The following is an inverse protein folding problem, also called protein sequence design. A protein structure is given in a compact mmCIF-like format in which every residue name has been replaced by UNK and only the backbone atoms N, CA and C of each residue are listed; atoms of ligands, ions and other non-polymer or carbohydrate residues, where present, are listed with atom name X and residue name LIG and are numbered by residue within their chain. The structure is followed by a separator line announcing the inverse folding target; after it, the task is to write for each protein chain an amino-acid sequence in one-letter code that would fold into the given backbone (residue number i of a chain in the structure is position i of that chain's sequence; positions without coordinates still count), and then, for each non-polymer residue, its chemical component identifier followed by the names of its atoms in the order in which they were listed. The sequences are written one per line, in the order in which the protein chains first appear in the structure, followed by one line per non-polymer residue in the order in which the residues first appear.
data_IF_018602069472
#
_entry.id   IF_018602069472
#
_cell.length_a   1.000
_cell.length_b   1.000
_cell.length_c   1.000
_cell.angle_alpha   90.00
_cell.angle_beta   90.00
_cell.angle_gamma   90.00
#
_symmetry.space_group_name_H-M   'P 1'
#
loop_
_entity.id
_entity.type
_entity.pdbx_description
1 polymer ?
#
# COMPACT_ATOMS: atom_id res chain seq x y z
N UNK A 1 -2.37 6.30 -0.56
CA UNK A 1 -1.88 4.88 -0.60
C UNK A 1 -2.03 4.47 1.08
N UNK A 2 -0.58 4.27 1.33
CA UNK A 2 -0.49 4.05 2.93
C UNK A 2 0.46 4.66 4.08
N UNK A 3 1.07 6.22 2.73
CA UNK A 3 2.03 6.56 3.42
C UNK A 3 1.97 7.47 4.29
N UNK A 4 1.19 7.66 5.22
CA UNK A 4 0.69 8.29 6.56
C UNK A 4 1.17 7.16 7.64
N UNK A 5 0.84 5.94 7.66
CA UNK A 5 1.02 4.98 8.58
C UNK A 5 1.87 4.55 9.30
N UNK A 6 3.33 5.46 8.89
CA UNK A 6 4.52 4.98 9.62
C UNK A 6 4.61 5.93 10.79
N UNK A 7 4.27 7.23 10.11
CA UNK A 7 4.26 8.59 11.50
C UNK A 7 3.24 7.90 11.99
N UNK A 8 2.28 7.89 11.99
CA UNK A 8 1.06 7.64 12.85
C UNK A 8 1.79 6.42 14.22
N UNK A 9 1.74 5.46 13.59
CA UNK A 9 2.33 4.12 14.41
C UNK A 9 3.62 4.85 15.33
N UNK A 10 4.00 5.35 14.65
CA UNK A 10 5.65 5.92 15.46
C UNK A 10 5.03 6.49 16.46
N UNK A 11 4.50 7.42 16.73
CA UNK A 11 3.27 8.62 17.24
C UNK A 11 2.30 7.78 18.27
N UNK A 12 1.79 6.64 18.06
CA UNK A 12 1.06 5.73 18.80
C UNK A 12 2.00 5.05 19.76
N UNK A 13 3.22 4.50 19.13
CA UNK A 13 4.25 3.55 20.33
C UNK A 13 4.67 4.48 20.82
N UNK A 14 5.13 5.60 20.16
CA UNK A 14 5.46 6.98 21.86
C UNK A 14 4.51 7.10 22.64
N UNK A 15 3.53 6.91 22.49
CA UNK A 15 1.80 7.23 23.96
C UNK A 15 2.29 5.99 24.07
N UNK A 16 2.29 4.91 23.82
CA UNK A 16 2.21 3.21 24.77
C UNK A 16 3.16 3.47 25.03
N UNK A 17 5.03 3.67 25.35
CA UNK A 17 6.01 3.78 25.81
C UNK A 17 5.81 5.08 26.52
N UNK A 18 4.79 5.58 26.85
CA UNK A 18 5.04 6.92 27.95
C UNK A 18 3.87 6.02 29.01
N UNK A 19 2.88 5.58 28.56
CA UNK A 19 2.35 4.73 28.99
C UNK A 19 2.97 3.62 30.25
N UNK A 20 4.07 3.10 29.94
CA UNK A 20 4.42 1.37 29.99
C UNK A 20 5.75 1.78 30.98
N UNK A 21 6.27 3.08 30.79
CA UNK A 21 7.11 3.94 31.67
C UNK A 21 6.50 4.65 33.16
N UNK A 22 5.55 5.16 32.79
CA UNK A 22 4.59 5.69 33.92
C UNK A 22 4.86 7.26 33.70
N UNK A 23 5.30 8.04 32.49
CA UNK A 23 5.89 8.97 32.35
C UNK A 23 4.94 10.16 31.65
N UNK A 24 3.51 9.83 31.85
CA UNK A 24 1.92 9.97 31.39
C UNK A 24 1.57 11.05 32.51
N UNK A 25 1.57 11.67 33.49
CA UNK A 25 1.27 12.66 34.52
C UNK A 25 -0.17 12.28 35.02
N UNK A 26 -0.37 12.45 36.23
CA UNK A 26 -1.62 12.57 37.09
C UNK A 26 -2.31 11.00 36.94
N UNK A 27 -2.13 10.35 35.79
CA UNK A 27 -2.83 8.78 35.98
C UNK A 27 -2.43 7.55 35.80
N UNK A 28 -2.05 6.84 37.12
CA UNK A 28 -1.58 5.78 37.15
C UNK A 28 -1.93 4.54 36.90
N UNK A 29 -1.65 4.34 35.54
CA UNK A 29 -1.98 2.75 34.97
C UNK A 29 -1.61 1.95 35.39
N UNK A 30 -0.68 1.47 36.74
CA UNK A 30 -0.60 1.02 37.35
C UNK A 30 -1.56 -0.59 37.56
N UNK A 31 -1.43 -1.32 37.25
CA UNK A 31 -2.41 -2.75 37.59
C UNK A 31 -4.07 -2.45 36.53
N UNK A 32 -3.82 -1.62 34.99
CA UNK A 32 -4.75 -1.44 34.44
C UNK A 32 -4.74 -2.63 33.49
N UNK A 33 -5.65 -3.27 33.26
CA UNK A 33 -5.36 -4.47 31.78
C UNK A 33 -5.89 -3.84 30.50
N UNK A 34 -6.18 -2.66 30.62
CA UNK A 34 -5.76 -1.87 29.46
C UNK A 34 -4.95 -1.47 28.47
N UNK A 35 -3.65 -1.70 29.23
CA UNK A 35 -2.45 -0.91 28.63
C UNK A 35 -1.90 -2.12 27.69
N UNK A 36 -2.19 -1.61 26.66
CA UNK A 36 -1.83 -3.14 25.41
C UNK A 36 -0.06 -3.57 25.85
N UNK A 37 0.43 -5.02 26.04
CA UNK A 37 1.87 -5.79 26.38
C UNK A 37 2.52 -5.11 25.18
N UNK A 38 2.55 -5.22 23.73
CA UNK A 38 2.92 -4.72 23.73
C UNK A 38 2.80 -3.38 22.20
N UNK A 39 3.59 -2.77 21.65
CA UNK A 39 3.47 -1.52 20.91
C UNK A 39 2.73 -1.46 19.90
N UNK A 40 1.36 -0.46 19.70
CA UNK A 40 0.36 -0.48 18.35
C UNK A 40 0.99 -0.67 16.63
N UNK A 41 2.98 -0.46 17.17
CA UNK A 41 2.91 -1.31 15.53
C UNK A 41 3.42 -2.45 15.42
N UNK A 42 3.32 -3.03 16.97
CA UNK A 42 3.61 -4.95 16.78
C UNK A 42 1.95 -5.24 16.34
N UNK A 43 1.12 -4.55 17.21
CA UNK A 43 -0.47 -5.02 16.47
C UNK A 43 -0.55 -4.62 15.26
N UNK A 44 -0.35 -3.95 14.43
CA UNK A 44 -0.87 -3.14 13.31
C UNK A 44 0.26 -4.42 12.46
N UNK A 45 1.10 -4.52 12.69
CA UNK A 45 2.17 -5.53 11.62
C UNK A 45 1.59 -6.95 11.55
N UNK A 46 0.89 -7.29 12.37
CA UNK A 46 0.04 -8.15 12.84
C UNK A 46 -1.17 -9.02 12.09
N UNK A 47 -1.70 -7.76 12.11
CA UNK A 47 -3.09 -7.64 12.29
C UNK A 47 -4.15 -6.53 10.95
N UNK A 48 -3.35 -5.68 10.69
CA UNK A 48 -3.52 -4.65 9.73
C UNK A 48 -2.98 -4.98 8.38
N UNK A 49 -4.16 -4.62 7.52
CA UNK A 49 -3.73 -4.78 5.90
C UNK A 49 -4.02 -3.15 5.47
N UNK A 50 -3.33 -2.93 4.53
CA UNK A 50 -3.51 -1.51 3.85
C UNK A 50 -3.85 -2.00 2.18
N UNK A 51 -5.19 -1.33 2.01
CA UNK A 51 -5.58 -1.23 0.56
C UNK A 51 -4.97 0.13 -0.31
N UNK A 52 -3.96 -0.27 -0.80
CA UNK A 52 -3.48 0.70 -1.49
C UNK A 52 -4.04 0.79 -2.85
N UNK A 53 -5.40 1.38 -2.96
CA UNK A 53 -5.96 1.74 -4.18
C UNK A 53 -5.14 2.60 -4.89
N UNK A 54 -4.47 2.22 -6.30
CA UNK A 54 -4.29 3.31 -7.27
C UNK A 54 -2.98 4.22 -6.71
N UNK A 55 -1.95 3.73 -5.81
CA UNK A 55 -1.24 4.19 -4.93
C UNK A 55 0.03 5.27 -6.24
N UNK A 56 -0.01 6.32 -6.15
CA UNK A 56 1.40 6.84 -6.27
C UNK A 56 2.57 5.99 -5.86
N UNK A 57 4.21 6.39 -6.19
CA UNK A 57 4.99 5.94 -5.97
C UNK A 57 5.44 6.28 -4.62
N UNK A 58 5.52 7.93 -4.36
CA UNK A 58 5.08 8.63 -2.96
C UNK A 58 4.12 8.23 -2.04
N UNK A 59 3.19 7.70 -2.07
CA UNK A 59 2.45 7.26 -1.29
C UNK A 59 2.19 5.96 -0.99
N UNK A 60 3.47 5.22 -1.34
CA UNK A 60 4.12 4.26 -0.89
C UNK A 60 5.36 4.34 -0.50
N UNK A 61 5.87 5.13 -0.27
CA UNK A 61 7.00 5.75 1.24
C UNK A 61 6.44 5.49 2.49
N UNK A 62 8.09 4.71 2.84
CA UNK A 62 7.67 4.13 3.97
C UNK A 62 6.92 2.29 3.78
N UNK A 63 6.88 2.11 3.23
CA UNK A 63 6.50 0.59 3.13
C UNK A 63 6.87 -0.37 3.69
N UNK A 64 8.23 0.17 3.81
CA UNK A 64 8.99 -1.62 4.46
C UNK A 64 8.84 -1.14 6.08
N UNK A 65 8.28 0.16 6.88
CA UNK A 65 7.89 0.47 8.40
C UNK A 65 6.76 -0.10 7.86
N UNK A 66 6.05 0.04 7.31
CA UNK A 66 4.52 -0.71 7.10
C UNK A 66 4.13 -1.90 7.22
N UNK A 67 5.88 -2.17 6.54
CA UNK A 67 5.82 -3.71 5.76
C UNK A 67 5.14 -3.82 4.51
N UNK A 68 6.01 -4.47 3.39
CA UNK A 68 5.51 -4.45 1.88
C UNK A 68 4.58 -5.71 2.32
N UNK A 69 4.19 -7.02 3.17
CA UNK A 69 3.38 -7.70 2.94
C UNK A 69 1.89 -7.71 3.92
N UNK A 70 1.71 -6.41 4.29
CA UNK A 70 0.91 -5.70 4.85
C UNK A 70 -0.03 -5.08 3.54
N UNK A 71 0.31 -4.41 2.80
CA UNK A 71 0.02 -3.46 1.61
C UNK A 71 -0.45 -4.83 0.30
N UNK A 72 -1.89 -4.13 0.26
CA UNK A 72 -2.32 -4.76 -0.97
C UNK A 72 -2.81 -3.61 -2.18
N UNK A 73 -2.74 -3.82 -3.41
CA UNK A 73 -3.10 -2.97 -4.34
C UNK A 73 -4.75 -3.25 -5.15
N UNK A 74 -5.33 -2.10 -5.05
CA UNK A 74 -6.48 -2.58 -6.11
C UNK A 74 -6.48 -1.11 -7.03
N UNK A 75 -7.62 -1.47 -8.18
CA UNK A 75 -8.40 -0.18 -8.70
C UNK A 75 -8.81 0.00 -8.65
N UNK A 76 -9.94 -0.04 -7.72
CA UNK A 76 -11.26 0.55 -7.16
C UNK A 76 -12.24 1.14 -8.22
N UNK A 77 -12.30 -0.41 -8.93
CA UNK A 77 -13.48 -0.49 -9.99
C UNK A 77 -14.77 -0.41 -9.18
N UNK A 78 -15.81 0.50 -9.48
CA UNK A 78 -15.85 1.49 -10.66
C UNK A 78 -16.40 2.61 -10.74
N UNK A 79 -15.22 3.00 -9.54
CA UNK A 79 -15.30 4.65 -9.12
C UNK A 79 -14.08 5.31 -10.44
N UNK A 80 -14.89 6.90 -10.52
CA UNK A 80 -13.87 7.38 -11.35
C UNK A 80 -12.68 7.71 -11.44
N UNK A 81 -12.26 7.56 -9.77
CA UNK A 81 -11.03 8.27 -9.45
C UNK A 81 -10.36 6.67 -9.41
N UNK A 82 -10.68 5.88 -10.09
CA UNK A 82 -10.19 4.62 -9.96
C UNK A 82 -8.99 4.20 -11.05
N UNK A 83 -8.34 3.10 -11.36
CA UNK A 83 -7.81 2.99 -12.76
C UNK A 83 -8.11 2.74 -13.88
N UNK A 84 -9.00 1.58 -13.91
CA UNK A 84 -10.01 0.94 -14.79
C UNK A 84 -10.55 1.65 -15.82
N UNK A 85 -10.46 2.03 -16.91
CA UNK A 85 -9.33 0.56 -17.96
C UNK A 85 -8.22 0.59 -17.57
N UNK A 86 -7.52 1.78 -18.08
CA UNK A 86 -6.31 2.14 -18.01
C UNK A 86 -4.59 1.46 -16.58
N UNK A 87 -5.81 0.38 -15.98
CA UNK A 87 -5.01 -0.81 -15.02
C UNK A 87 -3.20 -0.55 -15.33
N UNK A 88 -3.19 -1.25 -16.21
CA UNK A 88 -1.50 -1.44 -16.65
C UNK A 88 -0.58 -0.09 -17.08
N UNK A 89 -1.47 1.51 -17.01
CA UNK A 89 -0.88 2.62 -17.09
C UNK A 89 -0.24 3.25 -15.69
N UNK A 90 -1.61 2.54 -15.18
CA UNK A 90 -0.99 3.09 -13.69
C UNK A 90 -0.19 2.41 -13.14
N UNK A 91 -0.02 0.49 -13.02
CA UNK A 91 0.99 0.10 -12.76
C UNK A 91 2.42 0.58 -13.47
N UNK A 92 2.51 0.91 -14.61
CA UNK A 92 3.57 1.61 -15.25
C UNK A 92 3.91 2.87 -14.65
N UNK A 93 3.27 3.83 -14.63
CA UNK A 93 3.42 4.65 -13.43
C UNK A 93 4.28 4.54 -11.86
N UNK A 94 3.63 3.45 -11.62
CA UNK A 94 4.12 3.66 -10.22
C UNK A 94 4.38 2.46 -9.77
N UNK A 95 4.97 1.49 -10.54
CA UNK A 95 5.47 0.00 -9.84
C UNK A 95 6.77 -0.12 -10.88
N UNK A 96 7.21 0.54 -11.95
CA UNK A 96 8.07 0.29 -12.91
C UNK A 96 9.46 0.41 -12.15
N UNK A 97 9.38 1.17 -11.06
CA UNK A 97 10.88 0.96 -10.27
C UNK A 97 11.21 0.60 -9.01
N UNK A 98 9.97 -0.42 -8.62
CA UNK A 98 9.33 -1.32 -7.62
C UNK A 98 10.21 -2.66 -7.75
N UNK A 99 10.92 -3.13 -6.62
CA UNK A 99 11.79 -4.36 -6.95
C UNK A 99 10.30 -5.40 -7.21
N UNK A 100 10.94 -6.19 -8.35
CA UNK A 100 10.04 -7.23 -9.09
C UNK A 100 9.40 -8.45 -7.62
N UNK A 101 10.23 -8.85 -6.18
CA UNK A 101 9.40 -9.23 -5.02
C UNK A 101 8.57 -8.53 -4.28
N UNK A 102 9.11 -7.38 -4.55
CA UNK A 102 7.84 -6.32 -3.40
C UNK A 102 6.57 -6.02 -4.44
N UNK A 103 6.56 -5.81 -5.96
CA UNK A 103 5.88 -5.93 -6.53
C UNK A 103 4.64 -7.12 -6.57
N UNK A 104 5.43 -8.46 -7.17
CA UNK A 104 4.24 -9.96 -6.49
C UNK A 104 3.66 -9.58 -5.59
N UNK A 105 4.54 -9.31 -4.31
CA UNK A 105 3.42 -9.25 -2.91
C UNK A 105 2.17 -8.24 -2.81
N UNK A 106 2.57 -6.84 -3.32
CA UNK A 106 1.46 -6.11 -3.57
C UNK A 106 0.86 -6.14 -4.16
N UNK A 107 0.97 -6.70 -5.41
CA UNK A 107 -0.06 -6.59 -6.68
C UNK A 107 -0.84 -8.08 -6.73
N UNK A 108 -0.49 -9.11 -5.77
CA UNK A 108 -1.04 -10.72 -5.58
C UNK A 108 -1.09 -11.01 -4.39
N UNK A 109 -0.16 -11.67 -3.99
CA UNK A 109 0.53 -12.50 -3.19
C UNK A 109 -0.02 -12.01 -1.70
N UNK A 110 0.02 -10.77 -1.66
CA UNK A 110 -0.55 -10.33 0.15
C UNK A 110 -2.14 -10.48 0.31
N UNK A 111 -2.88 -9.97 -0.92
CA UNK A 111 -4.24 -10.54 -0.98
C UNK A 111 -4.24 -11.99 -1.06
N UNK A 112 -3.78 -12.86 -1.60
CA UNK A 112 -4.10 -14.40 -2.14
C UNK A 112 -3.33 -15.11 -0.36
N UNK A 113 -3.03 -14.58 0.25
CA UNK A 113 -2.51 -14.50 1.50
C UNK A 113 -3.74 -14.52 2.92
N UNK A 114 -3.75 -12.97 2.85
CA UNK A 114 -5.09 -12.20 3.31
C UNK A 114 -6.28 -13.11 3.22
N UNK A 115 -7.13 -13.73 1.82
CA UNK A 115 -8.30 -14.44 1.22
C UNK A 115 -8.10 -15.42 1.40
N UNK A 116 -6.97 -16.28 1.85
CA UNK A 116 -6.86 -17.41 1.67
C UNK A 116 -7.17 -18.06 0.04
N UNK A 117 -6.41 -17.40 -1.05
CA UNK A 117 -6.29 -17.97 -2.58
C UNK A 117 -5.39 -18.72 -2.64
N UNK A 118 -5.64 -20.24 -3.29
CA UNK A 118 -4.96 -20.87 -3.83
C UNK A 118 -4.13 -20.07 -5.32
N UNK A 119 -2.71 -19.85 -5.38
CA UNK A 119 -1.88 -19.51 -5.95
C UNK A 119 -1.61 -20.52 -6.98
N UNK A 120 -1.54 -21.91 -7.17
CA UNK A 120 -1.13 -22.46 -7.68
C UNK A 120 -2.19 -22.48 -9.36
N UNK A 121 -3.78 -22.24 -8.48
CA UNK A 121 -5.10 -22.19 -9.31
C UNK A 121 -4.78 -20.97 -9.93
N UNK A 122 -4.59 -19.57 -9.27
CA UNK A 122 -4.50 -18.77 -9.75
C UNK A 122 -3.90 -18.22 -10.83
N UNK A 123 -2.55 -19.15 -10.55
CA UNK A 123 -1.25 -18.81 -11.43
C UNK A 123 -1.76 -18.82 -13.09
N UNK A 124 -2.65 -19.70 -13.75
CA UNK A 124 -2.63 -20.15 -15.29
C UNK A 124 -3.97 -18.97 -15.36
N UNK A 125 -4.42 -18.21 -14.84
CA UNK A 125 -5.23 -17.31 -14.92
C UNK A 125 -4.44 -15.75 -15.00
N UNK A 126 -3.61 -15.87 -14.00
CA UNK A 126 -2.58 -14.18 -13.58
C UNK A 126 -1.75 -14.53 -15.31
N UNK A 127 -1.40 -15.52 -15.51
CA UNK A 127 -0.49 -15.59 -17.25
C UNK A 127 -1.19 -15.40 -18.46
N UNK A 128 -2.31 -15.74 -18.19
CA UNK A 128 -3.41 -14.94 -19.15
C UNK A 128 -3.99 -13.24 -19.29
N UNK A 129 -4.59 -13.03 -18.24
CA UNK A 129 -4.88 -12.28 -17.88
C UNK A 129 -4.41 -10.92 -17.31
N UNK A 130 -3.43 -11.33 -16.58
CA UNK A 130 -2.51 -10.17 -15.80
C UNK A 130 -1.39 -9.49 -16.31
N UNK A 131 -0.93 -8.48 -16.06
CA UNK A 131 0.35 -7.66 -16.94
C UNK A 131 1.88 -8.66 -16.39
N UNK A 132 2.61 -9.08 -17.31
CA UNK A 132 3.78 -9.45 -17.34
C UNK A 132 4.39 -8.15 -16.42
N UNK A 133 5.73 -8.73 -15.69
CA UNK A 133 7.13 -7.72 -15.20
C UNK A 133 7.19 -6.68 -16.26
N UNK A 134 7.65 -7.60 -17.32
CA UNK A 134 8.02 -6.44 -18.78
C UNK A 134 7.30 -5.53 -18.62
N UNK A 135 6.04 -5.68 -18.87
CA UNK A 135 5.09 -4.46 -19.03
C UNK A 135 4.97 -3.29 -18.40
N UNK A 136 4.83 -3.85 -16.86
CA UNK A 136 4.78 -3.35 -15.95
C UNK A 136 6.19 -1.86 -15.66
N UNK A 137 7.60 -2.80 -16.34
CA UNK A 137 8.59 -2.15 -15.96
C UNK A 137 8.67 -0.77 -17.22
N UNK A 138 7.81 -1.46 -18.16
CA UNK A 138 7.89 -0.55 -19.57
C UNK A 138 7.30 0.99 -19.38
N UNK A 139 8.52 2.20 -19.64
CA UNK A 139 7.91 3.28 -19.24
C UNK A 139 6.58 3.48 -20.30
N UNK A 140 5.50 4.48 -19.44
CA UNK A 140 4.41 4.48 -20.28
C UNK A 140 4.56 5.67 -20.93
N UNK A 141 4.55 6.15 -22.12
CA UNK A 141 4.07 6.95 -23.19
C UNK A 141 3.66 7.96 -23.60
N UNK A 142 2.43 7.49 -23.44
CA UNK A 142 1.35 8.67 -23.33
C UNK A 142 0.33 8.67 -22.54
N UNK A 143 0.34 9.56 -21.49
CA UNK A 143 -1.15 9.69 -20.61
C UNK A 143 -2.06 9.69 -20.70
N UNK A 144 -3.38 8.36 -20.24
CA UNK A 144 -4.71 8.22 -20.96
C UNK A 144 -5.20 10.21 -20.78
N UNK A 145 -5.98 10.87 -21.60
CA UNK A 145 -6.22 11.88 -21.16
C UNK A 145 -7.68 12.46 -20.65
N UNK A 146 -8.84 10.88 -21.22
CA UNK A 146 -10.25 11.02 -20.28
C UNK A 146 -9.92 10.17 -18.96
N UNK A 147 -9.15 9.79 -18.58
CA UNK A 147 -9.36 9.51 -17.06
C UNK A 147 -9.42 10.32 -16.10
N UNK A 148 -10.12 10.39 -15.06
CA UNK A 148 -10.00 10.88 -13.80
C UNK A 148 -9.14 10.96 -12.35
N UNK A 149 -8.81 9.80 -12.78
CA UNK A 149 -7.88 9.00 -11.63
C UNK A 149 -6.69 10.03 -11.59
N UNK A 150 -6.16 10.61 -10.28
CA UNK A 150 -5.54 11.73 -10.09
C UNK A 150 -3.66 10.92 -10.06
N UNK A 151 -3.34 9.98 -10.35
CA UNK A 151 -2.16 9.98 -11.02
C UNK A 151 -1.82 10.08 -12.10
N UNK A 152 -3.07 10.34 -13.14
CA UNK A 152 -3.32 10.18 -14.99
C UNK A 152 -2.83 12.08 -15.24
N UNK A 153 -4.36 12.39 -14.09
CA UNK A 153 -3.96 13.97 -13.88
C UNK A 153 -2.67 14.44 -13.82
N UNK A 154 -1.91 14.04 -12.03
CA UNK A 154 -0.38 15.26 -11.96
C UNK A 154 0.44 14.27 -12.90
N UNK A 155 0.41 12.85 -13.08
CA UNK A 155 1.19 12.62 -14.56
C UNK A 155 1.03 13.96 -15.27
N UNK A 156 0.46 14.16 -16.17
CA UNK A 156 -0.03 15.42 -17.25
C UNK A 156 0.38 16.47 -17.01
N UNK A 157 -0.02 17.11 -15.95
CA UNK A 157 0.65 18.25 -15.56
C UNK A 157 1.89 18.35 -15.53
N UNK A 158 2.47 17.42 -14.79
CA UNK A 158 4.08 17.63 -14.72
C UNK A 158 5.08 17.22 -16.33
N UNK A 159 4.48 16.54 -17.01
CA UNK A 159 4.99 16.42 -18.63
C UNK A 159 4.71 17.65 -19.47
N UNK A 160 3.58 18.46 -19.05
CA UNK A 160 3.65 19.59 -19.89
C UNK A 160 3.74 21.03 -19.19
N UNK A 161 3.88 20.94 -17.79
CA UNK A 161 5.01 21.92 -17.39
C UNK A 161 6.30 22.03 -17.91
N UNK A 162 7.08 21.85 -19.32
CA UNK A 162 7.87 21.62 -19.76
C UNK A 162 8.30 22.51 -20.91
#
# INVERSE_FOLDING_TARGET
GCSWAPEMLRSLDRIHEGFSAGAIGEMTYAGMEWVLKEPPSFYARRNCYYGASFPSLAELDGREEVGVEQICWGNDYPHYEGTFPYNLESLQLTFGAVPDAERRMILGENAARLYNFDLDKLRPLAARYGPTPQQVETPLRQIPEDSGCYLFVDERRRRGTR
#
